data_IF_178214288103
#
_entry.id   IF_178214288103
#
_cell.length_a   1.000
_cell.length_b   1.000
_cell.length_c   1.000
_cell.angle_alpha   90.00
_cell.angle_beta   90.00
_cell.angle_gamma   90.00
#
_symmetry.space_group_name_H-M   'P 1'
#
loop_
_entity.id
_entity.type
_entity.pdbx_description
1 polymer ?
#
# COMPACT_ATOMS: atom_id res chain seq x y z
N UNK A 1 2.74 13.26 4.94
CA UNK A 1 2.01 12.34 3.86
C UNK A 1 1.40 11.31 4.66
N UNK A 2 1.03 10.55 3.82
CA UNK A 2 -0.18 9.45 4.16
C UNK A 2 -1.33 9.30 4.51
N UNK A 3 -1.97 10.47 4.83
CA UNK A 3 -3.40 10.82 5.55
C UNK A 3 -4.27 10.14 4.80
N UNK A 4 -4.18 10.46 4.02
CA UNK A 4 -5.53 8.93 2.98
C UNK A 4 -5.25 7.60 3.11
N UNK A 5 -4.04 7.23 3.08
CA UNK A 5 -3.50 6.15 3.97
C UNK A 5 -4.20 5.25 5.51
N UNK A 6 -3.90 6.05 6.04
CA UNK A 6 -4.63 6.24 7.65
C UNK A 6 -5.66 6.29 7.10
N UNK A 7 -6.47 7.04 6.79
CA UNK A 7 -8.13 7.32 6.71
C UNK A 7 -8.60 5.97 5.75
N UNK A 8 -7.97 5.24 4.75
CA UNK A 8 -8.28 4.16 4.29
C UNK A 8 -7.40 2.76 5.12
N UNK A 9 -7.54 3.09 6.01
CA UNK A 9 -7.16 1.68 7.08
C UNK A 9 -5.71 1.35 6.64
N UNK A 10 -5.51 1.81 5.54
CA UNK A 10 -3.93 0.77 4.99
C UNK A 10 -2.89 1.39 5.54
N UNK A 11 -2.80 2.43 6.70
CA UNK A 11 -1.27 2.63 7.74
C UNK A 11 -1.62 1.80 8.87
N UNK A 12 -0.14 1.15 8.87
CA UNK A 12 -0.19 0.53 10.31
C UNK A 12 -0.17 1.82 11.42
N UNK A 13 -0.63 1.09 12.31
CA UNK A 13 -1.26 1.66 13.83
C UNK A 13 -0.11 1.65 14.79
N UNK A 14 0.60 2.86 14.82
CA UNK A 14 1.45 2.08 15.97
C UNK A 14 0.04 1.75 17.56
N UNK A 15 0.28 0.78 18.44
CA UNK A 15 -0.23 0.70 19.65
C UNK A 15 0.86 1.05 20.23
N UNK A 16 1.45 2.10 21.05
CA UNK A 16 2.06 2.25 22.38
C UNK A 16 1.58 2.02 23.68
N UNK A 17 1.36 0.90 24.32
CA UNK A 17 0.92 1.10 25.76
C UNK A 17 2.09 0.29 26.55
N UNK A 18 3.00 0.71 26.80
CA UNK A 18 4.13 0.86 27.20
C UNK A 18 5.53 -0.41 27.22
N UNK A 19 6.82 -0.40 26.99
CA UNK A 19 7.54 -1.05 27.10
C UNK A 19 7.77 -1.99 25.89
N UNK A 20 7.21 -2.41 24.29
CA UNK A 20 7.51 -2.97 23.35
C UNK A 20 7.71 -2.22 22.40
N UNK A 21 8.95 -2.43 21.85
CA UNK A 21 9.49 -1.75 20.64
C UNK A 21 8.75 -2.41 19.39
N UNK A 22 7.99 -3.69 19.50
CA UNK A 22 7.71 -4.54 18.08
C UNK A 22 5.95 -4.02 18.35
N UNK A 23 5.64 -2.92 18.66
CA UNK A 23 4.13 -2.92 18.42
C UNK A 23 3.27 -2.04 17.17
N UNK A 24 4.00 -2.10 15.71
CA UNK A 24 3.49 -1.90 14.60
C UNK A 24 1.94 -3.13 14.61
N UNK A 25 0.49 -2.26 14.06
CA UNK A 25 -0.64 -3.45 14.25
C UNK A 25 -0.96 -2.65 13.04
N UNK A 26 -1.59 -3.95 12.33
CA UNK A 26 -2.92 -3.10 11.43
C UNK A 26 -3.50 -2.86 11.73
N UNK A 27 -3.85 -1.77 11.02
CA UNK A 27 -5.02 -0.63 11.46
C UNK A 27 -6.43 -1.62 11.50
N UNK A 28 -7.20 -1.61 12.56
CA UNK A 28 -8.65 -1.72 12.41
C UNK A 28 -9.84 -1.15 12.03
N UNK A 29 -9.38 0.30 11.82
CA UNK A 29 -10.15 1.54 11.89
C UNK A 29 -9.59 2.19 10.50
N UNK A 30 -10.57 3.04 10.20
CA UNK A 30 -10.45 3.40 8.57
C UNK A 30 -11.91 3.13 7.97
N UNK A 31 -12.36 3.78 6.67
CA UNK A 31 -13.37 3.28 5.43
C UNK A 31 -13.12 2.50 4.93
N UNK A 32 -13.85 1.42 5.50
CA UNK A 32 -13.68 -0.07 4.74
C UNK A 32 -14.44 -0.31 3.73
N UNK A 33 -14.85 0.53 2.89
CA UNK A 33 -14.90 0.61 1.59
C UNK A 33 -13.71 0.90 0.54
N UNK A 34 -13.40 1.86 1.08
CA UNK A 34 -11.89 2.30 0.86
C UNK A 34 -11.08 1.25 0.76
N UNK A 35 -11.01 1.02 2.07
CA UNK A 35 -9.47 -0.46 2.21
C UNK A 35 -10.06 -2.07 1.17
N UNK A 36 -11.17 -2.12 0.77
CA UNK A 36 -11.78 -2.90 0.02
C UNK A 36 -11.24 -2.91 -1.34
N UNK A 37 -11.98 -1.87 -1.94
CA UNK A 37 -11.47 -1.04 -3.33
C UNK A 37 -9.69 -1.57 -3.59
N UNK A 38 -9.09 -0.24 -2.21
CA UNK A 38 -7.64 -0.94 -2.68
C UNK A 38 -7.56 -2.27 -2.52
N UNK A 39 -7.61 -3.29 -1.46
CA UNK A 39 -7.16 -4.23 -1.48
C UNK A 39 -7.68 -4.81 -2.89
N UNK A 40 -8.86 -5.01 -3.27
CA UNK A 40 -9.21 -5.35 -4.80
C UNK A 40 -8.40 -5.13 -5.78
N UNK A 41 -8.06 -3.72 -6.00
CA UNK A 41 -7.32 -3.18 -6.80
C UNK A 41 -5.88 -4.21 -6.95
N UNK A 42 -5.37 -4.42 -5.95
CA UNK A 42 -4.23 -5.35 -5.96
C UNK A 42 -3.64 -6.10 -6.70
N UNK A 43 -5.15 -7.26 -7.31
CA UNK A 43 -5.41 -7.87 -7.97
C UNK A 43 -5.03 -7.60 -9.25
N UNK A 44 -5.49 -6.81 -10.00
CA UNK A 44 -5.22 -6.06 -11.29
C UNK A 44 -3.96 -5.67 -11.25
N UNK A 45 -3.30 -5.30 -9.98
CA UNK A 45 -2.16 -3.94 -10.05
C UNK A 45 -1.31 -5.21 -10.26
N UNK A 46 -1.54 -6.86 -10.13
CA UNK A 46 -0.57 -8.08 -10.54
C UNK A 46 -0.03 -8.25 -12.07
N UNK A 47 -0.72 -7.79 -12.73
CA UNK A 47 -0.66 -7.97 -14.03
C UNK A 47 0.51 -6.64 -14.83
N UNK A 48 0.97 -5.60 -13.24
CA UNK A 48 1.83 -4.42 -13.93
C UNK A 48 3.17 -5.45 -13.39
N UNK A 49 4.38 -5.19 -14.15
CA UNK A 49 5.24 -5.50 -14.04
C UNK A 49 6.13 -4.91 -12.58
N UNK A 50 5.98 -3.61 -12.60
CA UNK A 50 6.29 -2.38 -11.68
C UNK A 50 5.37 -2.81 -9.92
N UNK A 51 4.60 -3.32 -9.93
CA UNK A 51 3.48 -3.63 -9.24
C UNK A 51 4.09 -5.20 -8.63
N UNK A 52 4.19 -5.94 -9.30
CA UNK A 52 4.61 -7.49 -9.10
C UNK A 52 5.86 -7.44 -8.63
N UNK A 53 7.33 -6.69 -9.00
CA UNK A 53 8.50 -6.52 -8.57
C UNK A 53 8.17 -6.45 -7.23
N UNK A 54 7.65 -5.40 -6.94
CA UNK A 54 7.58 -4.84 -5.31
C UNK A 54 6.67 -5.96 -4.59
N UNK A 55 5.15 -6.26 -5.24
CA UNK A 55 5.05 -7.69 -4.55
C UNK A 55 5.80 -8.56 -3.65
N UNK A 56 6.52 -8.91 -4.77
CA UNK A 56 7.49 -10.32 -4.69
C UNK A 56 8.58 -10.01 -3.97
N UNK A 57 9.11 -8.59 -3.85
CA UNK A 57 10.42 -8.01 -3.12
C UNK A 57 9.74 -7.80 -1.23
N UNK A 58 8.25 -8.11 -1.17
CA UNK A 58 7.82 -7.92 -0.22
C UNK A 58 7.68 -9.44 0.33
N UNK A 59 7.26 -10.20 -0.83
CA UNK A 59 7.46 -11.75 -0.58
C UNK A 59 8.50 -12.36 0.40
N UNK A 60 9.40 -11.98 -0.57
CA UNK A 60 11.06 -12.46 0.00
C UNK A 60 11.75 -11.63 1.23
N UNK A 61 10.60 -10.72 1.51
CA UNK A 61 10.92 -10.21 3.32
C UNK A 61 10.25 -10.87 4.38
N UNK A 62 10.12 -12.24 3.60
CA UNK A 62 8.69 -12.40 4.62
C UNK A 62 7.60 -12.45 5.12
N UNK A 63 7.06 -11.24 4.08
CA UNK A 63 5.39 -11.05 4.12
C UNK A 63 4.95 -11.92 4.23
N UNK A 64 3.46 -12.46 4.29
CA UNK A 64 2.89 -13.37 3.86
C UNK A 64 2.14 -12.75 3.00
N UNK A 65 1.19 -13.29 2.42
CA UNK A 65 0.44 -12.66 0.69
C UNK A 65 -0.39 -11.69 1.09
N UNK A 66 -1.44 -11.50 1.93
CA UNK A 66 -2.17 -10.91 2.36
C UNK A 66 -1.63 -9.37 3.07
N UNK A 67 -0.23 -9.68 3.83
CA UNK A 67 0.88 -8.65 4.24
C UNK A 67 1.15 -7.90 3.09
N UNK A 68 1.03 -8.49 2.01
CA UNK A 68 2.18 -7.92 0.87
C UNK A 68 1.15 -7.57 -0.25
N UNK A 69 0.26 -7.61 0.01
CA UNK A 69 -1.39 -6.98 -1.34
C UNK A 69 -1.80 -6.09 -0.09
N UNK A 70 -1.47 -6.06 1.34
CA UNK A 70 -1.75 -4.58 1.79
C UNK A 70 -1.09 -3.88 2.02
N UNK A 71 0.79 -3.84 1.42
CA UNK A 71 2.07 -3.40 1.15
C UNK A 71 1.82 -2.76 0.02
N UNK A 72 1.09 -2.89 -1.15
CA UNK A 72 1.08 -2.96 -2.33
C UNK A 72 -0.04 -2.40 -2.30
N UNK A 73 -1.09 -2.33 -1.75
CA UNK A 73 -2.41 -1.34 -1.59
C UNK A 73 -2.09 -0.22 -0.64
N UNK A 74 -0.63 0.12 0.07
CA UNK A 74 -0.71 0.81 0.30
C UNK A 74 0.01 1.88 -0.50
N UNK A 75 1.30 1.58 -1.15
CA UNK A 75 2.02 2.07 -2.56
C UNK A 75 1.36 2.75 -3.42
N UNK A 76 -0.33 1.90 -3.75
CA UNK A 76 -0.79 2.65 -5.00
C UNK A 76 -1.93 3.48 -4.26
N UNK A 77 -2.49 3.44 -2.99
CA UNK A 77 -3.17 4.89 -2.38
C UNK A 77 -2.01 6.11 -2.50
N UNK A 78 -0.44 5.85 -2.60
CA UNK A 78 -0.01 7.01 -2.29
C UNK A 78 0.22 7.78 -3.59
N UNK A 79 0.59 6.97 -5.11
CA UNK A 79 0.37 6.91 -6.11
C UNK A 79 -1.29 7.80 -6.47
N UNK A 80 -2.05 7.49 -6.01
CA UNK A 80 -3.04 8.12 -6.08
C UNK A 80 -3.02 9.40 -5.32
N UNK A 81 -2.72 9.56 -4.29
CA UNK A 81 -3.06 10.81 -3.50
C UNK A 81 -1.90 12.01 -4.69
N UNK A 82 -1.46 11.63 -4.99
CA UNK A 82 -0.06 12.27 -5.36
C UNK A 82 -1.20 12.53 -6.67
N UNK A 83 -1.26 11.90 -7.72
CA UNK A 83 -2.13 12.00 -8.99
C UNK A 83 -3.37 13.17 -8.70
N UNK A 84 -4.01 13.08 -7.57
CA UNK A 84 -5.44 14.01 -6.91
C UNK A 84 -4.89 15.20 -6.89
N UNK A 85 -3.57 15.32 -5.89
CA UNK A 85 -2.65 16.73 -5.34
C UNK A 85 -2.56 17.45 -6.50
N UNK A 86 -1.90 16.76 -7.23
CA UNK A 86 -0.80 17.44 -8.43
C UNK A 86 -2.03 17.79 -9.70
N UNK A 87 -3.03 17.23 -9.65
CA UNK A 87 -4.06 16.94 -11.05
C UNK A 87 -3.27 16.37 -12.08
N UNK A 88 -2.30 15.87 -11.81
CA UNK A 88 -1.56 14.94 -13.08
C UNK A 88 -2.51 13.44 -13.32
N UNK A 89 -2.62 13.25 -14.57
CA UNK A 89 -3.11 11.64 -14.89
C UNK A 89 -1.71 10.77 -14.79
N UNK A 90 -1.70 9.47 -14.07
CA UNK A 90 -0.75 8.43 -14.23
C UNK A 90 -0.22 8.61 -15.10
N UNK A 91 1.23 8.49 -14.35
CA UNK A 91 2.46 7.68 -15.58
C UNK A 91 2.95 6.51 -15.16
N UNK A 92 3.00 6.07 -16.06
CA UNK A 92 3.90 4.70 -16.14
C UNK A 92 5.20 4.89 -16.17
N UNK A 93 5.56 4.11 -14.95
CA UNK A 93 7.60 4.34 -15.13
C UNK A 93 8.27 3.88 -15.73
N UNK A 94 8.51 4.46 -17.08
CA UNK A 94 9.29 4.39 -18.10
C UNK A 94 10.37 3.17 -18.03
N UNK A 95 10.61 1.99 -18.21
CA UNK A 95 11.11 1.08 -17.99
C UNK A 95 12.35 1.32 -19.36
N UNK A 96 13.24 2.45 -18.92
CA UNK A 96 14.37 2.51 -19.46
C UNK A 96 15.18 1.34 -19.66
N UNK A 97 15.03 0.30 -20.75
CA UNK A 97 15.62 -0.84 -21.04
C UNK A 97 17.33 -0.63 -21.39
N UNK A 98 18.10 -0.25 -20.17
CA UNK A 98 19.89 -0.14 -20.33
C UNK A 98 20.33 -2.19 -20.23
#
# INVERSE_FOLDING_TARGET
>A
PGHLAAFAGLAPVTRRSGASIRGEHPSRGGNKNLKRAFFLSTFAALSDPVSRAYYDRKRDQGKKHNAALTCLARRRCDVLYAMLRDRTLYQAPTHDAA
#
